data_IF_636246477395
#
_entry.id   IF_636246477395
#
_cell.length_a   1.000
_cell.length_b   1.000
_cell.length_c   1.000
_cell.angle_alpha   90.00
_cell.angle_beta   90.00
_cell.angle_gamma   90.00
#
_symmetry.space_group_name_H-M   'P 1'
#
loop_
_entity.id
_entity.type
_entity.pdbx_description
1 polymer ?
#
# COMPACT_ATOMS: atom_id res chain seq x y z
N UNK A 1 -6.78 -11.40 27.72
CA UNK A 1 -6.97 -12.37 26.56
C UNK A 1 -6.36 -10.96 25.00
N UNK A 2 -5.29 -12.72 24.36
CA UNK A 2 -5.39 -11.41 23.24
C UNK A 2 -5.71 -11.89 22.01
N UNK A 3 -6.50 -10.99 21.91
CA UNK A 3 -7.40 -11.10 20.51
C UNK A 3 -6.53 -10.98 19.16
N UNK A 4 -6.45 -12.34 18.28
CA UNK A 4 -5.55 -12.49 17.23
C UNK A 4 -6.30 -11.82 15.92
N UNK A 5 -5.66 -11.04 15.73
CA UNK A 5 -6.24 -9.74 14.33
C UNK A 5 -6.05 -10.91 13.28
N UNK A 6 -7.38 -10.75 12.65
CA UNK A 6 -7.96 -11.69 11.49
C UNK A 6 -7.99 -10.73 10.24
N UNK A 7 -6.75 -11.58 9.15
CA UNK A 7 -6.57 -10.30 8.04
C UNK A 7 -7.52 -10.77 7.10
N UNK A 8 -8.59 -10.58 7.06
CA UNK A 8 -10.25 -10.26 6.48
C UNK A 8 -10.31 -9.18 6.95
N UNK A 9 -10.47 -8.75 8.52
CA UNK A 9 -10.61 -7.42 8.93
C UNK A 9 -9.60 -6.05 8.78
N UNK A 10 -8.96 -6.39 8.30
CA UNK A 10 -7.79 -5.23 7.33
C UNK A 10 -8.36 -5.12 6.26
N UNK A 11 -8.44 -3.57 6.33
CA UNK A 11 -9.16 -3.20 4.94
C UNK A 11 -7.66 -2.75 4.09
N UNK A 12 -6.51 -2.90 4.20
CA UNK A 12 -5.58 -2.66 3.68
C UNK A 12 -5.26 -3.64 2.82
N UNK A 13 -5.13 -4.88 3.39
CA UNK A 13 -5.15 -6.22 3.01
C UNK A 13 -6.01 -6.89 1.92
N UNK A 14 -7.22 -6.57 2.14
CA UNK A 14 -7.83 -6.84 0.65
C UNK A 14 -7.61 -5.29 0.09
N UNK A 15 -7.00 -4.16 -0.01
CA UNK A 15 -6.96 -3.64 -1.02
C UNK A 15 -5.45 -3.95 -1.88
N UNK A 16 -4.57 -4.78 -1.09
CA UNK A 16 -3.48 -5.36 -1.47
C UNK A 16 -3.64 -6.53 -2.55
N UNK A 17 -4.77 -7.22 -1.87
CA UNK A 17 -5.22 -8.07 -3.07
C UNK A 17 -5.96 -7.80 -3.88
N UNK A 18 -6.65 -6.83 -4.44
CA UNK A 18 -7.69 -6.43 -5.18
C UNK A 18 -6.93 -5.83 -6.52
N UNK A 19 -5.17 -4.96 -5.99
CA UNK A 19 -4.48 -4.79 -6.68
C UNK A 19 -3.47 -5.76 -7.24
N UNK A 20 -3.74 -6.91 -6.62
CA UNK A 20 -2.51 -7.64 -7.55
C UNK A 20 -3.58 -8.77 -8.12
N UNK A 21 -4.57 -9.06 -7.94
CA UNK A 21 -5.76 -9.94 -9.07
C UNK A 21 -5.83 -8.77 -10.46
N UNK A 22 -5.95 -7.88 -10.10
CA UNK A 22 -6.17 -6.81 -11.41
C UNK A 22 -4.77 -7.29 -12.07
N UNK A 23 -4.24 -7.13 -11.22
CA UNK A 23 -2.30 -6.89 -12.47
C UNK A 23 -2.49 -7.98 -12.79
N UNK A 24 -2.34 -9.29 -12.43
CA UNK A 24 -2.64 -10.79 -12.69
C UNK A 24 -3.69 -10.76 -13.97
N UNK A 25 -4.77 -10.54 -13.67
CA UNK A 25 -6.22 -10.68 -15.01
C UNK A 25 -6.66 -9.08 -15.03
N UNK A 26 -6.42 -8.30 -16.06
CA UNK A 26 -6.80 -7.27 -16.10
C UNK A 26 -7.96 -6.82 -16.77
N UNK A 27 -8.57 -8.07 -17.01
CA UNK A 27 -9.68 -8.32 -17.79
C UNK A 27 -10.68 -8.86 -16.99
N UNK A 28 -10.63 -9.19 -15.85
CA UNK A 28 -11.59 -9.32 -14.70
C UNK A 28 -12.33 -8.24 -14.06
N UNK A 29 -13.19 -8.44 -13.39
CA UNK A 29 -13.96 -7.13 -13.08
C UNK A 29 -13.55 -7.80 -11.21
N UNK A 30 -13.04 -6.47 -11.05
CA UNK A 30 -12.65 -6.50 -9.43
C UNK A 30 -13.60 -6.33 -8.67
N UNK A 31 -14.11 -7.19 -7.99
CA UNK A 31 -15.31 -7.66 -6.76
C UNK A 31 -15.15 -7.15 -5.46
N UNK A 32 -15.59 -6.47 -4.67
CA UNK A 32 -15.44 -5.38 -3.45
C UNK A 32 -15.84 -5.76 -2.48
N UNK A 33 -15.37 -6.37 -1.23
CA UNK A 33 -16.27 -6.54 -0.02
C UNK A 33 -17.87 -5.80 0.55
N UNK A 34 -18.83 -6.28 0.95
CA UNK A 34 -20.01 -6.02 0.79
C UNK A 34 -19.87 -5.37 2.59
N UNK A 35 -19.19 -4.25 2.74
CA UNK A 35 -18.93 -4.12 4.54
C UNK A 35 -18.72 -2.37 4.43
N UNK A 36 -18.46 -1.99 5.64
CA UNK A 36 -18.06 -0.77 5.82
C UNK A 36 -17.31 -0.04 5.10
N UNK A 37 -16.14 -1.24 4.56
CA UNK A 37 -14.85 -0.51 4.15
C UNK A 37 -15.42 -0.17 2.57
N UNK A 38 -15.98 -0.90 2.09
CA UNK A 38 -16.05 -0.88 0.77
C UNK A 38 -16.08 0.23 -0.15
N UNK A 39 -15.90 1.52 0.45
CA UNK A 39 -15.65 2.47 -0.21
C UNK A 39 -14.70 2.81 -0.28
N UNK A 40 -14.00 2.84 1.01
CA UNK A 40 -12.38 3.26 1.24
C UNK A 40 -11.65 2.37 0.19
N UNK A 41 -11.80 1.10 0.45
CA UNK A 41 -11.44 0.02 0.02
C UNK A 41 -10.92 0.03 -1.92
N UNK A 42 -12.69 0.23 -2.58
CA UNK A 42 -12.73 0.38 -3.86
C UNK A 42 -12.05 2.05 -4.49
N UNK A 43 -12.00 2.69 -3.35
CA UNK A 43 -11.01 4.39 -3.78
C UNK A 43 -9.46 4.17 -3.44
N UNK A 44 -8.98 3.46 -2.75
CA UNK A 44 -7.89 3.14 -2.42
C UNK A 44 -7.09 2.49 -3.53
N UNK A 45 -7.98 1.53 -4.41
CA UNK A 45 -7.65 0.12 -5.07
C UNK A 45 -7.45 1.10 -6.38
N UNK A 46 -8.57 1.53 -6.77
CA UNK A 46 -8.98 2.66 -8.18
C UNK A 46 -8.16 3.64 -8.28
N UNK A 47 -7.89 4.48 -7.27
CA UNK A 47 -6.83 5.70 -7.14
C UNK A 47 -5.45 5.07 -7.62
N UNK A 48 -5.41 4.12 -6.47
CA UNK A 48 -3.41 3.84 -6.73
C UNK A 48 -3.45 3.10 -8.47
N UNK A 49 -4.74 2.32 -9.23
CA UNK A 49 -4.48 1.85 -10.40
C UNK A 49 -4.43 2.91 -11.15
N UNK A 50 -5.01 3.86 -11.22
CA UNK A 50 -4.91 4.84 -12.28
C UNK A 50 -3.90 5.98 -12.08
N UNK A 51 -3.18 5.91 -10.87
CA UNK A 51 -1.94 7.11 -10.68
C UNK A 51 -0.98 6.30 -10.34
N UNK A 52 -0.73 4.45 -11.14
CA UNK A 52 0.88 3.99 -11.02
C UNK A 52 1.70 5.01 -11.25
N UNK A 53 1.46 5.61 -12.78
CA UNK A 53 2.95 6.55 -13.27
C UNK A 53 3.25 7.63 -12.34
N UNK A 54 2.45 8.14 -11.92
CA UNK A 54 2.68 9.51 -11.09
C UNK A 54 3.34 8.98 -9.53
N UNK A 55 3.09 7.85 -9.18
CA UNK A 55 3.25 7.34 -7.98
C UNK A 55 4.50 6.75 -8.33
N UNK A 56 4.86 5.67 -9.16
CA UNK A 56 6.65 5.60 -9.56
C UNK A 56 7.12 6.77 -9.66
N UNK A 57 6.82 7.58 -10.56
CA UNK A 57 7.88 9.08 -10.62
C UNK A 57 7.84 9.68 -9.28
N UNK A 58 7.17 10.03 -8.82
CA UNK A 58 7.08 10.43 -7.08
C UNK A 58 8.48 9.28 -6.41
N UNK A 59 8.34 8.03 -5.85
CA UNK A 59 8.78 7.19 -5.87
C UNK A 59 10.32 7.27 -6.36
N UNK A 60 10.68 7.63 -7.20
CA UNK A 60 12.00 7.08 -8.07
C UNK A 60 12.95 8.88 -7.99
N UNK A 61 11.71 10.18 -8.01
CA UNK A 61 12.04 11.34 -7.65
C UNK A 61 12.91 11.43 -6.51
N UNK A 62 12.36 10.63 -5.11
CA UNK A 62 13.19 11.18 -4.31
C UNK A 62 13.99 10.27 -3.37
N UNK A 63 13.53 8.57 -3.91
CA UNK A 63 14.65 7.49 -3.36
C UNK A 63 14.97 6.88 -4.29
N UNK A 64 15.66 6.89 -5.37
CA UNK A 64 15.83 6.21 -6.65
C UNK A 64 17.34 5.18 -6.27
N UNK A 65 17.58 6.13 -5.59
CA UNK A 65 19.10 5.57 -4.77
C UNK A 65 19.02 4.38 -3.74
N UNK A 66 17.77 4.23 -3.10
CA UNK A 66 17.50 3.46 -1.83
C UNK A 66 16.79 2.19 -2.35
N UNK A 67 16.03 2.42 -3.63
CA UNK A 67 15.31 1.33 -4.39
C UNK A 67 15.09 1.01 -5.76
N UNK A 68 15.25 -0.34 -6.11
CA UNK A 68 15.26 -0.59 -7.89
C UNK A 68 13.82 -1.23 -7.85
N UNK A 69 13.12 -0.48 -8.59
CA UNK A 69 11.49 -0.88 -8.62
C UNK A 69 11.32 -2.32 -9.48
N UNK A 70 12.44 -2.08 -10.63
CA UNK A 70 12.63 -3.39 -11.70
C UNK A 70 12.81 -4.98 -11.03
N UNK A 71 13.90 -4.74 -9.67
CA UNK A 71 13.92 -5.98 -8.93
C UNK A 71 13.02 -6.16 -7.82
N UNK A 72 12.42 -4.94 -7.34
CA UNK A 72 11.28 -5.27 -6.15
C UNK A 72 10.54 -6.12 -5.92
N UNK A 73 10.31 -7.07 -5.75
CA UNK A 73 9.30 -8.16 -5.67
C UNK A 73 8.23 -7.40 -5.47
N UNK A 74 6.84 -8.22 -6.36
CA UNK A 74 6.10 -7.34 -6.78
C UNK A 74 4.72 -7.43 -5.80
N UNK A 75 4.37 -7.88 -4.78
CA UNK A 75 3.60 -7.78 -3.36
C UNK A 75 4.48 -6.61 -2.52
N UNK A 76 5.85 -6.25 -2.52
CA UNK A 76 6.54 -5.32 -1.89
C UNK A 76 6.19 -3.81 -2.70
N UNK A 77 6.25 -3.99 -4.15
CA UNK A 77 5.56 -2.72 -4.87
C UNK A 77 4.71 -2.38 -4.80
N UNK A 78 3.64 -3.23 -4.78
CA UNK A 78 2.10 -3.04 -4.76
C UNK A 78 1.54 -2.62 -3.46
N UNK A 79 2.24 -3.13 -2.30
CA UNK A 79 1.95 -2.44 -1.07
C UNK A 79 2.59 -1.14 -0.97
N UNK A 80 3.77 -0.84 -1.40
CA UNK A 80 4.47 0.33 -1.24
C UNK A 80 3.50 1.33 -2.16
N UNK A 81 2.90 0.98 -3.28
CA UNK A 81 2.01 1.47 -4.22
C UNK A 81 1.37 2.37 -3.60
N UNK A 82 0.31 1.26 -3.06
CA UNK A 82 -0.95 1.81 -2.37
C UNK A 82 -0.50 2.44 -1.13
N UNK A 83 0.14 2.72 -0.45
CA UNK A 83 0.87 3.26 0.83
C UNK A 83 1.24 4.56 -0.02
N UNK A 84 1.59 4.87 -0.36
CA UNK A 84 2.15 6.22 -1.41
C UNK A 84 1.14 6.48 -1.94
N UNK A 85 -0.16 6.40 -2.72
CA UNK A 85 -1.05 7.08 -2.82
C UNK A 85 -2.01 7.23 -1.30
N UNK A 86 -2.19 6.72 -0.49
CA UNK A 86 -2.55 7.06 0.63
C UNK A 86 -1.71 8.70 1.46
N UNK A 87 -0.70 8.50 1.42
CA UNK A 87 0.54 9.37 1.80
C UNK A 87 0.17 10.76 0.95
N UNK A 88 0.12 10.54 -0.62
CA UNK A 88 -0.29 11.96 -1.77
C UNK A 88 -2.01 12.35 -1.17
N UNK A 89 -3.03 11.33 -0.78
CA UNK A 89 -4.28 11.66 -1.57
C UNK A 89 -5.06 11.69 -0.12
N UNK A 90 -4.75 10.76 0.69
CA UNK A 90 -5.50 10.64 2.02
C UNK A 90 -4.97 11.79 3.06
N UNK A 91 -5.28 12.95 3.13
CA UNK A 91 -4.55 14.03 3.96
C UNK A 91 -5.16 13.91 5.29
N UNK A 92 -6.45 13.40 5.19
CA UNK A 92 -7.09 13.04 6.79
C UNK A 92 -7.11 11.85 7.44
N UNK A 93 -5.98 11.22 6.98
CA UNK A 93 -5.43 10.11 8.14
C UNK A 93 -3.77 10.48 7.97
N UNK A 94 -3.77 10.44 9.13
CA UNK A 94 -2.08 10.63 9.92
C UNK A 94 -1.62 9.81 9.43
N UNK A 95 0.04 10.67 8.92
CA UNK A 95 1.12 9.54 8.25
C UNK A 95 1.37 8.61 8.82
N UNK A 96 1.88 8.50 10.14
CA UNK A 96 2.25 7.30 11.00
C UNK A 96 0.97 5.78 10.84
N UNK A 97 -0.23 6.45 10.79
CA UNK A 97 -1.05 5.81 11.02
C UNK A 97 -1.27 4.85 9.74
N UNK A 98 -0.89 5.68 8.48
CA UNK A 98 -0.91 4.87 7.06
C UNK A 98 0.13 3.83 7.35
N UNK A 99 1.57 4.35 7.88
CA UNK A 99 2.59 3.58 8.19
C UNK A 99 2.27 2.27 8.29
N UNK A 100 2.16 2.12 9.77
CA UNK A 100 1.77 1.37 10.81
C UNK A 100 0.67 0.60 10.31
N UNK A 101 -0.28 0.86 9.78
CA UNK A 101 -1.61 -0.13 9.12
C UNK A 101 -1.37 -0.79 8.04
N UNK A 102 -0.53 0.05 6.74
CA UNK A 102 0.31 -1.16 5.99
C UNK A 102 1.80 -2.12 6.55
N UNK A 103 2.55 -1.74 7.38
CA UNK A 103 3.11 -2.76 7.67
C UNK A 103 2.64 -3.54 8.55
N UNK A 104 1.56 -3.47 8.89
CA UNK A 104 0.94 -4.43 9.84
C UNK A 104 0.21 -5.29 9.25
N UNK A 105 -0.45 -4.92 7.93
CA UNK A 105 -0.99 -5.74 7.09
C UNK A 105 -0.18 -6.61 6.52
N UNK A 106 0.71 -5.90 5.73
CA UNK A 106 2.21 -6.88 5.23
C UNK A 106 2.56 -7.62 5.66
N UNK A 107 2.74 -7.85 7.91
CA UNK A 107 2.82 -8.89 8.08
C UNK A 107 2.31 -10.20 8.05
N UNK A 108 0.95 -9.99 6.87
CA UNK A 108 0.09 -11.39 6.41
C UNK A 108 0.79 -11.79 4.97
N UNK A 109 1.62 -11.06 4.53
CA UNK A 109 2.43 -11.30 2.85
C UNK A 109 3.79 -11.43 2.94
N UNK A 110 4.36 -10.41 3.60
CA UNK A 110 5.73 -10.15 3.30
C UNK A 110 6.67 -11.02 4.67
N UNK A 111 7.86 -11.31 4.50
CA UNK A 111 8.45 -12.25 5.35
C UNK A 111 9.33 -10.72 6.15
N UNK A 112 9.57 -11.15 7.52
CA UNK A 112 10.22 -10.49 8.39
C UNK A 112 11.17 -9.74 8.01
N UNK A 113 12.34 -9.58 6.97
CA UNK A 113 13.23 -8.66 6.58
C UNK A 113 13.05 -7.79 5.51
N UNK A 114 11.56 -8.20 4.52
CA UNK A 114 10.50 -7.17 3.89
C UNK A 114 9.89 -5.94 4.41
N UNK A 115 9.63 -6.39 5.89
CA UNK A 115 9.04 -5.48 6.91
C UNK A 115 9.79 -4.60 7.16
N UNK A 116 10.84 -4.74 7.75
CA UNK A 116 11.72 -3.36 8.15
C UNK A 116 11.86 -2.63 7.07
N UNK A 117 12.69 -3.35 5.58
CA UNK A 117 12.87 -2.42 4.48
C UNK A 117 11.39 -1.50 4.36
N UNK A 118 10.41 -1.82 4.15
CA UNK A 118 9.31 -1.52 3.53
C UNK A 118 9.03 -0.18 4.72
N UNK A 119 9.18 -0.85 6.32
CA UNK A 119 8.74 0.49 7.16
C UNK A 119 9.94 1.52 7.01
N UNK A 120 11.00 1.33 6.97
CA UNK A 120 12.46 2.58 6.71
C UNK A 120 11.60 3.28 5.11
N UNK A 121 11.47 2.96 4.35
CA UNK A 121 11.09 3.41 2.63
C UNK A 121 9.86 4.24 2.86
N UNK A 122 9.10 3.80 3.43
CA UNK A 122 7.65 4.23 4.06
C UNK A 122 7.93 5.54 4.96
N UNK A 123 8.99 5.22 5.64
CA UNK A 123 8.85 6.73 6.76
C UNK A 123 9.55 7.84 6.14
N UNK A 124 10.67 7.37 5.29
CA UNK A 124 11.35 8.27 3.92
C UNK A 124 10.83 8.76 3.73
N UNK A 125 9.97 7.78 2.88
CA UNK A 125 8.87 8.88 1.58
C UNK A 125 7.65 9.87 2.62
N UNK A 126 7.19 9.06 3.53
CA UNK A 126 6.60 10.06 4.33
C UNK A 126 7.24 11.58 4.48
N UNK A 127 7.95 11.76 5.42
CA UNK A 127 8.71 12.86 5.57
C UNK A 127 8.60 13.81 4.59
N UNK A 128 8.98 13.14 3.19
CA UNK A 128 9.02 14.21 1.72
C UNK A 128 8.00 14.30 1.55
N UNK A 129 6.33 13.81 1.17
CA UNK A 129 5.58 13.80 0.84
C UNK A 129 4.25 14.50 1.72
N UNK A 130 4.72 14.48 3.16
CA UNK A 130 4.03 15.27 3.78
C UNK A 130 4.68 16.14 4.63
N UNK A 131 4.67 17.53 4.52
CA UNK A 131 5.38 17.60 5.70
C UNK A 131 4.77 18.38 6.85
N UNK A 132 3.58 17.65 7.22
CA UNK A 132 3.33 18.20 8.37
C UNK A 132 3.62 17.11 9.92
#
# INVERSE_FOLDING_TARGET
>A
MTHKVNKNSLPRVKIIQKIYGFLLNPDDVIIYPKNQYRKYIKDVVSGTLERIELIEETILKHIDQDIDLKRTDKLLKIILYSAVYELMFKHNIPKNVIISEYVRSAEFILEKAQLGYLNAILDKLSKIIRKD
#
